data_IF_174491537327
#
_entry.id   IF_174491537327
#
_cell.length_a   1.000
_cell.length_b   1.000
_cell.length_c   1.000
_cell.angle_alpha   90.00
_cell.angle_beta   90.00
_cell.angle_gamma   90.00
#
_symmetry.space_group_name_H-M   'P 1'
#
loop_
_entity.id
_entity.type
_entity.pdbx_description
1 polymer ?
#
# COMPACT_ATOMS: atom_id res chain seq x y z
N UNK A 1 37.65 -9.60 -39.68
CA UNK A 1 37.01 -10.35 -40.80
C UNK A 1 35.56 -9.91 -40.51
N UNK A 2 34.80 -9.78 -42.00
CA UNK A 2 33.73 -9.55 -41.80
C UNK A 2 32.87 -10.92 -42.03
N UNK A 3 31.80 -10.44 -41.30
CA UNK A 3 30.93 -11.88 -40.88
C UNK A 3 29.96 -12.58 -42.19
N UNK A 4 29.61 -11.37 -43.12
CA UNK A 4 29.31 -12.23 -44.39
C UNK A 4 30.29 -12.28 -45.44
N UNK A 5 29.99 -13.48 -45.78
CA UNK A 5 30.68 -14.36 -47.07
C UNK A 5 30.34 -13.75 -48.06
N UNK A 6 31.65 -13.78 -48.91
CA UNK A 6 31.96 -13.11 -50.09
C UNK A 6 31.14 -13.75 -51.45
N UNK A 7 30.57 -15.24 -51.11
CA UNK A 7 29.91 -15.52 -51.64
C UNK A 7 28.64 -15.38 -51.99
N UNK A 8 27.87 -14.86 -51.13
CA UNK A 8 26.73 -13.81 -50.80
C UNK A 8 26.65 -12.79 -51.70
N UNK A 9 27.86 -11.99 -52.03
CA UNK A 9 27.67 -10.75 -52.52
C UNK A 9 28.25 -11.10 -53.82
N UNK A 10 28.75 -12.14 -54.88
CA UNK A 10 28.77 -12.97 -55.63
C UNK A 10 27.44 -13.64 -56.20
N UNK A 11 26.88 -14.12 -55.40
CA UNK A 11 25.60 -14.15 -55.85
C UNK A 11 24.26 -13.26 -56.21
N UNK A 12 24.54 -12.28 -55.32
CA UNK A 12 23.34 -11.20 -55.72
C UNK A 12 23.90 -10.45 -56.83
N UNK A 13 25.09 -10.31 -57.03
CA UNK A 13 25.61 -9.78 -58.64
C UNK A 13 25.34 -10.52 -59.72
N UNK A 14 25.75 -12.04 -59.64
CA UNK A 14 25.06 -12.77 -60.61
C UNK A 14 23.18 -12.49 -60.75
N UNK A 15 22.85 -12.58 -59.49
CA UNK A 15 21.44 -12.17 -59.72
C UNK A 15 20.65 -11.04 -60.76
N UNK A 16 21.29 -10.25 -60.27
CA UNK A 16 21.50 -8.62 -61.17
C UNK A 16 22.06 -8.64 -62.29
N UNK A 17 22.74 -10.14 -63.22
CA UNK A 17 23.17 -10.14 -64.31
C UNK A 17 25.42 -9.83 -64.78
N UNK A 18 25.72 -9.77 -63.61
CA UNK A 18 27.01 -9.54 -63.77
C UNK A 18 27.83 -11.20 -63.45
N UNK A 19 28.23 -11.14 -64.06
CA UNK A 19 28.91 -12.69 -64.37
C UNK A 19 30.32 -12.62 -63.98
N UNK A 20 30.64 -11.67 -63.55
CA UNK A 20 32.69 -11.84 -63.51
C UNK A 20 32.59 -10.52 -62.07
N UNK A 21 32.27 -10.39 -60.59
CA UNK A 21 32.84 -9.41 -59.96
C UNK A 21 34.45 -9.70 -59.69
N UNK A 22 35.07 -8.72 -59.86
CA UNK A 22 36.59 -8.71 -59.17
C UNK A 22 36.45 -9.41 -57.95
N UNK A 23 36.94 -9.90 -57.01
CA UNK A 23 37.16 -10.46 -56.15
C UNK A 23 37.41 -9.33 -54.79
N UNK A 24 38.55 -8.31 -55.05
CA UNK A 24 38.64 -7.39 -54.59
C UNK A 24 37.39 -6.96 -54.24
N UNK A 25 36.43 -6.31 -54.99
CA UNK A 25 35.35 -5.78 -55.00
C UNK A 25 34.68 -6.13 -54.10
N UNK A 26 34.55 -7.22 -54.14
CA UNK A 26 33.39 -8.31 -53.52
C UNK A 26 34.27 -8.18 -51.32
N UNK A 27 35.47 -8.58 -51.60
CA UNK A 27 35.96 -8.01 -50.23
C UNK A 27 35.56 -6.69 -49.72
N UNK A 28 35.85 -5.40 -50.46
CA UNK A 28 35.14 -4.17 -49.97
C UNK A 28 34.40 -3.63 -49.95
N UNK A 29 33.96 -4.42 -50.46
CA UNK A 29 31.81 -4.76 -49.94
C UNK A 29 31.46 -5.29 -49.05
N UNK A 30 31.70 -6.14 -48.76
CA UNK A 30 31.03 -6.88 -47.51
C UNK A 30 31.04 -6.00 -45.77
N UNK A 31 32.31 -5.08 -45.59
CA UNK A 31 32.40 -4.99 -44.76
C UNK A 31 31.58 -3.20 -44.49
N UNK A 32 31.31 -3.13 -45.82
CA UNK A 32 29.94 -1.45 -46.31
C UNK A 32 29.07 -2.12 -45.71
N UNK A 33 28.47 -3.56 -46.11
CA UNK A 33 27.03 -4.12 -46.10
C UNK A 33 27.08 -4.40 -44.38
N UNK A 34 28.12 -5.00 -43.91
CA UNK A 34 27.84 -5.41 -42.27
C UNK A 34 27.70 -4.07 -41.65
N UNK A 35 28.83 -2.77 -41.97
CA UNK A 35 28.27 -1.41 -41.12
C UNK A 35 26.80 -0.80 -41.33
N UNK A 36 26.48 -0.75 -42.59
CA UNK A 36 24.83 -0.72 -42.38
C UNK A 36 24.02 -1.45 -41.95
N UNK A 37 24.31 -2.78 -41.74
CA UNK A 37 23.09 -3.59 -40.47
C UNK A 37 23.62 -3.12 -38.94
N UNK A 38 25.03 -3.24 -38.88
CA UNK A 38 25.08 -2.73 -37.60
C UNK A 38 24.40 -1.48 -37.32
N UNK A 39 24.19 -0.40 -38.09
CA UNK A 39 23.90 0.83 -38.16
C UNK A 39 22.56 0.60 -37.92
N UNK A 40 21.64 -0.14 -38.53
CA UNK A 40 20.45 0.02 -38.50
C UNK A 40 19.85 -0.90 -36.61
N UNK A 41 20.40 -1.89 -37.17
CA UNK A 41 20.38 -3.07 -35.71
C UNK A 41 20.49 -1.94 -34.25
N UNK A 42 21.31 -1.20 -34.52
CA UNK A 42 21.49 0.09 -33.11
C UNK A 42 20.46 0.76 -33.02
N UNK A 43 19.78 1.13 -34.12
CA UNK A 43 19.01 1.96 -33.94
C UNK A 43 17.14 1.25 -33.64
N UNK A 44 17.39 0.13 -34.27
CA UNK A 44 16.06 -0.87 -33.96
C UNK A 44 16.38 -1.25 -32.11
N UNK A 45 17.56 -1.21 -32.02
CA UNK A 45 17.53 -1.52 -30.40
C UNK A 45 17.04 -0.02 -29.64
N UNK A 46 17.38 0.84 -29.44
CA UNK A 46 17.45 2.07 -29.24
C UNK A 46 15.76 2.51 -29.44
N UNK A 47 14.49 2.18 -30.19
CA UNK A 47 13.33 1.92 -30.71
C UNK A 47 12.90 1.02 -29.37
N UNK A 48 13.40 -0.19 -29.60
CA UNK A 48 13.13 -1.32 -28.58
C UNK A 48 13.30 -0.71 -26.92
N UNK A 49 14.26 -0.16 -26.74
CA UNK A 49 14.75 0.08 -25.21
C UNK A 49 13.94 1.84 -25.00
N UNK A 50 13.25 2.44 -26.06
CA UNK A 50 12.05 3.49 -25.65
C UNK A 50 10.51 2.77 -25.56
N UNK A 51 10.25 1.92 -26.37
CA UNK A 51 8.83 0.88 -26.26
C UNK A 51 9.11 0.08 -24.70
N UNK A 52 9.98 0.23 -24.12
CA UNK A 52 10.34 -0.84 -22.82
C UNK A 52 10.04 -1.82 -22.66
N UNK A 53 10.71 -1.92 -23.93
CA UNK A 53 10.57 -3.94 -24.30
C UNK A 53 12.10 -4.57 -24.11
N UNK A 54 12.00 -5.95 -24.11
CA UNK A 54 13.41 -6.33 -23.64
C UNK A 54 13.94 -7.25 -24.97
N UNK A 55 12.54 -7.54 -25.91
CA UNK A 55 12.46 -8.35 -27.52
C UNK A 55 12.31 -7.60 -28.36
N UNK A 56 13.39 -8.07 -29.12
CA UNK A 56 13.23 -6.93 -30.60
C UNK A 56 11.86 -7.58 -31.76
N UNK A 57 11.49 -6.49 -31.85
CA UNK A 57 10.03 -6.46 -32.83
C UNK A 57 10.30 -6.27 -34.72
N UNK A 58 9.74 -7.22 -35.28
CA UNK A 58 9.81 -6.79 -36.45
C UNK A 58 9.72 -4.76 -36.93
N UNK A 59 8.54 -4.69 -36.07
CA UNK A 59 8.13 -3.25 -35.96
C UNK A 59 9.32 -1.84 -35.54
N UNK A 60 10.08 -2.77 -35.15
CA UNK A 60 11.64 -1.57 -34.26
C UNK A 60 12.39 -1.72 -35.22
N UNK A 61 12.34 -2.70 -36.11
CA UNK A 61 13.08 -2.00 -37.16
C UNK A 61 12.99 -1.54 -38.41
N UNK A 62 11.53 -1.44 -38.71
CA UNK A 62 11.01 -0.73 -39.65
C UNK A 62 10.84 0.53 -39.49
N UNK A 63 10.76 1.16 -38.02
CA UNK A 63 10.99 2.30 -37.41
C UNK A 63 12.54 2.38 -37.90
N UNK A 64 13.34 1.94 -37.07
CA UNK A 64 14.54 2.39 -38.13
C UNK A 64 15.05 2.67 -39.42
N UNK A 65 14.65 1.62 -40.07
CA UNK A 65 14.83 2.17 -41.50
C UNK A 65 13.83 3.16 -41.91
N UNK A 66 13.08 3.61 -41.52
CA UNK A 66 12.16 4.97 -41.76
C UNK A 66 12.79 6.13 -40.93
N UNK A 67 13.66 6.09 -39.74
CA UNK A 67 14.53 6.85 -39.17
C UNK A 67 15.66 7.07 -40.20
N UNK A 68 16.17 6.67 -41.20
CA UNK A 68 17.27 6.29 -41.96
C UNK A 68 17.14 6.72 -43.19
N UNK A 69 15.57 7.23 -43.58
CA UNK A 69 15.32 7.18 -45.06
C UNK A 69 15.35 6.03 -46.17
N UNK A 70 15.41 4.69 -45.54
CA UNK A 70 15.74 3.41 -46.42
C UNK A 70 14.40 3.24 -46.12
N UNK A 71 14.24 2.48 -47.57
CA UNK A 71 12.68 2.10 -48.61
C UNK A 71 11.88 0.98 -47.10
N UNK A 72 10.99 0.99 -46.89
CA UNK A 72 10.54 0.10 -46.02
C UNK A 72 10.03 -1.65 -46.66
N UNK A 73 10.35 -2.56 -46.04
CA UNK A 73 10.22 -4.02 -46.35
C UNK A 73 9.29 -4.57 -46.37
N UNK A 74 8.20 -4.41 -47.16
CA UNK A 74 6.87 -5.39 -46.47
C UNK A 74 6.99 -6.82 -46.57
N UNK A 75 5.80 -7.37 -45.78
CA UNK A 75 5.65 -8.68 -45.73
C UNK A 75 6.21 -9.12 -44.49
N UNK A 76 6.80 -8.42 -43.16
CA UNK A 76 7.41 -9.02 -41.94
C UNK A 76 6.60 -9.16 -40.89
N UNK A 77 4.83 -8.47 -41.20
CA UNK A 77 3.75 -7.94 -40.01
C UNK A 77 3.36 -9.85 -40.22
N UNK A 78 3.43 -10.30 -40.51
CA UNK A 78 2.59 -12.08 -40.15
C UNK A 78 3.42 -12.24 -38.73
N UNK A 79 2.43 -12.89 -37.72
CA UNK A 79 2.80 -13.64 -36.42
C UNK A 79 3.60 -15.05 -37.02
N UNK A 80 3.41 -15.06 -38.11
CA UNK A 80 4.09 -17.10 -38.48
C UNK A 80 5.63 -17.25 -38.87
N UNK A 81 6.60 -17.95 -37.62
CA UNK A 81 7.60 -17.96 -38.36
C UNK A 81 8.09 -17.79 -39.67
N UNK A 82 9.07 -17.75 -39.91
CA UNK A 82 9.41 -17.86 -41.61
C UNK A 82 10.30 -19.45 -41.26
N UNK A 83 9.93 -20.32 -42.51
CA UNK A 83 10.67 -21.30 -42.49
C UNK A 83 11.55 -21.57 -43.57
N UNK A 84 12.96 -21.26 -43.20
CA UNK A 84 14.07 -21.75 -43.86
C UNK A 84 13.97 -23.32 -44.58
N UNK A 85 13.94 -23.62 -45.55
CA UNK A 85 14.20 -25.13 -46.15
C UNK A 85 15.55 -25.10 -47.01
N UNK A 86 16.16 -25.99 -46.87
CA UNK A 86 17.29 -26.61 -47.71
C UNK A 86 17.00 -26.89 -49.01
N UNK A 87 17.79 -26.38 -50.07
CA UNK A 87 17.86 -27.19 -51.96
C UNK A 87 18.55 -28.76 -51.39
N UNK A 88 18.00 -29.61 -51.69
CA UNK A 88 17.83 -30.45 -52.98
C UNK A 88 19.51 -30.16 -53.23
N UNK A 89 20.40 -31.14 -53.02
CA UNK A 89 21.74 -30.54 -53.88
C UNK A 89 22.80 -30.07 -53.60
N UNK A 90 22.29 -29.03 -52.78
CA UNK A 90 23.31 -28.19 -51.99
C UNK A 90 23.19 -27.57 -50.65
N UNK A 91 24.09 -27.81 -50.69
CA UNK A 91 24.62 -27.65 -48.87
C UNK A 91 24.27 -26.38 -47.99
N UNK A 92 24.34 -25.46 -48.85
CA UNK A 92 24.82 -23.85 -48.45
C UNK A 92 23.54 -23.07 -49.21
N UNK A 93 22.50 -23.83 -49.61
CA UNK A 93 21.20 -23.17 -50.23
C UNK A 93 20.06 -23.12 -49.56
N UNK A 94 19.55 -21.76 -49.24
CA UNK A 94 18.45 -21.89 -48.15
C UNK A 94 17.32 -21.49 -49.12
N UNK A 95 16.06 -21.80 -49.23
CA UNK A 95 14.78 -21.14 -49.93
C UNK A 95 14.02 -20.89 -48.49
N UNK A 96 12.71 -19.79 -49.04
CA UNK A 96 11.51 -19.64 -48.34
C UNK A 96 10.74 -20.99 -48.82
N UNK A 97 10.10 -21.67 -47.76
CA UNK A 97 9.03 -22.05 -47.97
C UNK A 97 7.43 -21.49 -48.42
N UNK A 98 7.71 -21.18 -49.54
CA UNK A 98 6.01 -20.07 -49.37
C UNK A 98 5.19 -20.65 -50.11
N UNK A 99 3.90 -21.58 -49.31
CA UNK A 99 2.90 -22.18 -49.47
C UNK A 99 1.98 -21.38 -50.71
N UNK A 100 1.29 -21.87 -51.77
CA UNK A 100 0.39 -21.22 -52.71
C UNK A 100 -1.14 -21.75 -51.46
N UNK A 101 -2.14 -20.65 -51.04
CA UNK A 101 -3.21 -20.57 -50.40
C UNK A 101 -4.11 -20.21 -51.60
N UNK A 102 -5.34 -20.48 -51.20
CA UNK A 102 -6.57 -20.15 -51.73
C UNK A 102 -6.82 -19.22 -51.35
N UNK A 103 -7.52 -18.14 -52.09
CA UNK A 103 -8.24 -17.01 -51.58
C UNK A 103 -9.64 -16.93 -51.10
N UNK A 104 -10.24 -18.29 -51.68
CA UNK A 104 -11.64 -18.75 -50.94
C UNK A 104 -11.68 -19.09 -49.16
N UNK A 105 -9.69 -19.81 -48.91
CA UNK A 105 -9.63 -20.49 -47.60
C UNK A 105 -9.86 -19.20 -46.23
N UNK A 106 -8.85 -17.75 -47.01
CA UNK A 106 -8.41 -16.81 -46.51
C UNK A 106 -9.49 -16.28 -46.04
N UNK A 107 -10.92 -15.94 -46.65
CA UNK A 107 -12.13 -15.03 -47.08
C UNK A 107 -12.97 -15.99 -45.72
N UNK A 108 -12.90 -17.76 -46.15
CA UNK A 108 -13.92 -18.37 -44.90
C UNK A 108 -13.06 -18.82 -43.58
N UNK A 109 -11.64 -18.18 -43.41
CA UNK A 109 -11.26 -18.18 -42.18
C UNK A 109 -11.65 -17.30 -40.95
N UNK A 110 -11.74 -17.73 -39.89
CA UNK A 110 -12.68 -16.89 -38.70
C UNK A 110 -11.65 -16.11 -37.93
N UNK A 111 -12.12 -15.05 -37.77
CA UNK A 111 -11.28 -14.07 -37.21
C UNK A 111 -11.04 -14.58 -35.68
N UNK A 112 -9.75 -13.89 -35.38
CA UNK A 112 -9.25 -14.32 -34.15
C UNK A 112 -9.76 -13.36 -32.58
N UNK A 113 -10.19 -14.04 -31.71
CA UNK A 113 -10.76 -13.96 -30.25
C UNK A 113 -9.88 -12.39 -30.05
N UNK A 114 -10.63 -11.29 -29.84
CA UNK A 114 -10.04 -10.00 -29.06
C UNK A 114 -9.53 -10.08 -27.92
N UNK A 115 -8.75 -9.73 -27.62
CA UNK A 115 -7.90 -9.57 -26.16
C UNK A 115 -8.60 -9.18 -25.26
N UNK A 116 -8.80 -8.87 -23.69
CA UNK A 116 -9.19 -8.09 -22.57
C UNK A 116 -8.95 -7.30 -22.71
N UNK A 117 -9.99 -5.51 -22.39
CA UNK A 117 -9.11 -4.52 -22.48
C UNK A 117 -8.22 -4.10 -21.15
N UNK A 118 -6.92 -3.10 -21.28
CA UNK A 118 -5.73 -3.23 -20.10
C UNK A 118 -6.48 -2.55 -19.15
N UNK A 119 -6.78 -3.36 -18.06
CA UNK A 119 -7.14 -2.99 -16.62
C UNK A 119 -5.79 -2.85 -15.65
N UNK A 120 -5.94 -2.17 -14.39
CA UNK A 120 -4.68 -1.97 -13.86
C UNK A 120 -5.10 -2.44 -12.28
N UNK A 121 -4.76 -3.56 -11.72
CA UNK A 121 -4.60 -4.15 -10.23
C UNK A 121 -3.77 -3.50 -9.64
N UNK A 122 -3.77 -3.13 -8.30
CA UNK A 122 -3.33 -2.44 -7.37
C UNK A 122 -2.86 -3.57 -6.04
N UNK A 123 -1.58 -3.87 -5.90
CA UNK A 123 -1.52 -4.68 -4.46
C UNK A 123 -0.89 -3.94 -3.81
N UNK A 124 0.44 -4.44 -2.31
CA UNK A 124 0.67 -3.88 -1.65
C UNK A 124 2.21 -4.95 -1.80
N UNK A 125 3.42 -4.64 -2.66
CA UNK A 125 4.22 -4.84 -2.57
C UNK A 125 5.39 -4.92 -1.18
N UNK A 126 4.99 -3.97 -0.93
CA UNK A 126 5.93 -3.89 0.85
C UNK A 126 5.25 -2.88 1.60
N UNK A 127 5.44 -3.70 2.78
CA UNK A 127 4.72 -2.61 4.12
C UNK A 127 6.31 -2.79 4.91
N UNK A 128 6.53 -1.35 5.42
CA UNK A 128 8.04 -1.21 6.00
C UNK A 128 9.04 -1.98 5.55
N UNK A 129 9.49 -2.09 4.34
CA UNK A 129 10.03 -2.81 3.55
C UNK A 129 10.23 -4.13 3.64
N UNK A 130 9.25 -4.83 4.18
CA UNK A 130 9.00 -6.17 4.18
C UNK A 130 7.78 -6.47 3.23
N UNK A 131 8.43 -7.62 2.02
CA UNK A 131 7.24 -8.10 1.45
C UNK A 131 6.31 -8.67 1.81
N UNK A 132 4.68 -8.24 2.21
CA UNK A 132 3.88 -9.47 2.28
C UNK A 132 3.70 -10.55 1.56
N UNK A 133 2.78 -11.75 1.91
CA UNK A 133 2.82 -13.23 1.82
C UNK A 133 1.43 -13.10 0.80
N UNK A 134 1.67 -12.44 -0.32
CA UNK A 134 0.17 -12.36 -1.14
C UNK A 134 0.02 -12.99 -2.45
N UNK A 135 -0.55 -13.66 -2.79
CA UNK A 135 -0.53 -14.61 -4.24
C UNK A 135 0.43 -13.65 -5.25
N UNK A 136 -0.02 -12.29 -5.45
CA UNK A 136 0.76 -11.70 -6.56
C UNK A 136 2.15 -11.57 -5.82
N UNK A 137 2.41 -11.75 -5.25
CA UNK A 137 4.29 -11.46 -4.25
C UNK A 137 4.53 -13.06 -4.52
N UNK A 138 5.72 -12.29 -5.63
CA UNK A 138 6.65 -13.84 -5.65
C UNK A 138 7.60 -13.53 -4.39
N UNK A 139 7.14 -14.85 -3.82
CA UNK A 139 7.96 -15.21 -2.59
C UNK A 139 9.75 -14.98 -2.77
N UNK A 140 10.97 -14.14 -2.03
CA UNK A 140 12.13 -13.95 -2.49
C UNK A 140 12.50 -14.85 -2.57
N UNK A 141 12.59 -15.93 -2.42
CA UNK A 141 12.84 -17.70 -2.62
C UNK A 141 13.08 -18.01 -4.23
N UNK A 142 12.21 -17.42 -4.74
CA UNK A 142 12.31 -17.94 -6.36
C UNK A 142 13.16 -16.81 -7.23
N UNK A 143 13.87 -15.88 -6.31
CA UNK A 143 15.05 -15.18 -7.36
C UNK A 143 15.88 -16.08 -7.12
N UNK A 144 16.27 -16.69 -5.90
CA UNK A 144 17.15 -17.98 -6.10
C UNK A 144 16.64 -18.93 -6.81
N UNK A 145 17.86 -19.18 -7.72
CA UNK A 145 18.18 -20.20 -9.00
C UNK A 145 17.55 -21.56 -8.31
N UNK A 146 16.96 -22.55 -9.46
CA UNK A 146 16.48 -23.50 -8.67
C UNK A 146 17.87 -24.80 -8.31
N UNK A 147 18.83 -24.11 -7.87
CA UNK A 147 19.72 -25.52 -7.68
C UNK A 147 20.10 -25.01 -5.99
N UNK A 148 19.30 -25.22 -4.95
CA UNK A 148 19.27 -25.04 -3.46
C UNK A 148 18.15 -25.96 -2.64
N UNK A 149 17.06 -25.67 -3.69
CA UNK A 149 15.27 -26.00 -2.94
C UNK A 149 15.50 -27.84 -2.84
N UNK A 150 16.82 -27.91 -1.68
CA UNK A 150 16.16 -29.24 -1.10
C UNK A 150 16.27 -29.44 0.44
N UNK A 151 16.34 -28.63 1.33
CA UNK A 151 16.39 -28.72 2.75
C UNK A 151 15.39 -28.37 3.74
N UNK A 152 14.04 -27.57 3.32
CA UNK A 152 13.24 -26.78 3.94
C UNK A 152 11.57 -26.98 3.56
N UNK A 153 11.53 -28.38 3.89
CA UNK A 153 9.81 -28.60 3.87
C UNK A 153 9.43 -29.99 4.77
N UNK A 154 9.35 -29.05 5.80
CA UNK A 154 8.76 -29.68 6.92
C UNK A 154 8.43 -28.87 8.02
N UNK A 155 7.17 -28.13 7.49
CA UNK A 155 6.06 -27.58 8.89
C UNK A 155 4.85 -26.71 7.91
N UNK A 156 4.35 -27.01 7.18
CA UNK A 156 2.75 -26.45 7.37
C UNK A 156 1.48 -26.97 7.77
N UNK A 157 1.45 -26.72 8.94
CA UNK A 157 -0.09 -26.72 9.91
C UNK A 157 -0.36 -25.63 10.74
N UNK A 158 -1.05 -25.00 10.44
CA UNK A 158 -2.03 -24.14 11.62
C UNK A 158 -1.90 -22.60 11.28
N UNK A 159 -2.85 -21.55 11.02
CA UNK A 159 -3.37 -20.39 11.16
C UNK A 159 -2.84 -19.54 10.46
N UNK A 160 -3.24 -18.32 10.12
CA UNK A 160 -2.77 -17.32 9.51
C UNK A 160 -3.12 -15.96 10.54
N UNK A 161 -2.36 -16.04 11.43
CA UNK A 161 -2.34 -14.68 12.12
C UNK A 161 -1.63 -13.78 11.68
N UNK A 162 -1.83 -12.56 11.09
CA UNK A 162 -1.02 -11.18 10.66
C UNK A 162 -0.16 -11.09 11.63
N UNK A 163 1.01 -12.05 11.96
CA UNK A 163 1.87 -11.89 12.92
C UNK A 163 2.73 -10.71 12.73
N UNK A 164 2.10 -9.77 12.85
CA UNK A 164 3.30 -8.55 13.07
C UNK A 164 4.27 -9.34 14.15
N UNK A 165 4.36 -10.30 14.12
CA UNK A 165 5.98 -10.52 15.20
C UNK A 165 7.56 -9.40 14.39
N UNK A 166 7.09 -8.01 14.90
CA UNK A 166 8.16 -7.63 15.13
C UNK A 166 9.52 -8.12 14.98
N UNK A 167 9.73 -8.67 13.76
CA UNK A 167 11.03 -9.46 13.25
C UNK A 167 12.32 -8.61 13.06
N UNK A 168 12.55 -7.03 13.81
CA UNK A 168 13.73 -6.52 13.65
C UNK A 168 13.96 -5.82 14.36
N UNK A 169 14.85 -6.17 15.83
CA UNK A 169 15.34 -5.07 16.26
C UNK A 169 15.50 -4.09 15.78
N UNK A 170 14.71 -2.97 15.41
CA UNK A 170 15.21 -1.70 14.43
C UNK A 170 16.46 -0.99 15.20
N UNK A 171 16.97 -0.96 14.28
CA UNK A 171 18.69 -0.70 14.45
C UNK A 171 18.54 1.10 14.87
N UNK A 172 18.04 1.23 16.28
CA UNK A 172 17.80 2.84 16.40
C UNK A 172 18.92 3.24 16.65
N UNK A 173 19.32 4.26 16.08
CA UNK A 173 20.62 5.01 16.31
C UNK A 173 20.51 5.39 17.84
N UNK A 174 21.54 5.65 18.71
CA UNK A 174 21.25 6.00 19.65
C UNK A 174 21.05 7.01 20.31
N UNK A 175 20.84 8.06 19.02
CA UNK A 175 20.00 9.40 19.47
C UNK A 175 18.59 9.48 19.09
N UNK A 176 18.09 8.19 18.41
CA UNK A 176 16.47 7.83 18.37
C UNK A 176 16.32 7.54 19.26
N UNK A 177 16.87 7.00 20.34
CA UNK A 177 16.83 5.82 21.59
C UNK A 177 16.98 6.86 22.93
N UNK A 178 17.71 8.41 22.60
CA UNK A 178 17.63 9.11 23.49
C UNK A 178 16.66 10.37 23.48
N UNK A 179 16.24 10.74 22.38
CA UNK A 179 15.02 11.08 21.90
C UNK A 179 14.10 10.74 22.34
N UNK A 180 13.42 9.18 22.34
CA UNK A 180 12.05 8.28 22.95
C UNK A 180 12.45 8.50 24.11
N UNK A 181 13.55 7.99 24.87
CA UNK A 181 13.48 8.32 26.41
C UNK A 181 13.20 9.49 26.83
N UNK A 182 13.87 10.79 26.32
CA UNK A 182 13.71 11.71 26.47
C UNK A 182 11.85 12.65 26.37
N UNK A 183 10.99 12.05 25.24
CA UNK A 183 9.70 12.42 25.29
C UNK A 183 8.79 11.43 26.88
N UNK A 184 9.25 10.29 26.88
CA UNK A 184 8.54 9.55 27.46
C UNK A 184 9.10 9.92 28.92
N UNK A 185 9.98 10.20 29.12
CA UNK A 185 10.33 11.09 30.74
C UNK A 185 9.45 12.73 30.87
N UNK A 186 9.48 13.00 30.07
CA UNK A 186 8.26 13.86 29.92
C UNK A 186 7.03 13.93 29.79
N UNK A 187 6.69 13.12 29.18
CA UNK A 187 4.67 12.36 29.09
C UNK A 187 4.76 12.21 30.61
N UNK A 188 5.77 11.36 31.51
CA UNK A 188 5.40 11.20 32.74
C UNK A 188 5.38 11.75 33.96
N UNK A 189 6.68 13.05 33.65
CA UNK A 189 7.04 13.42 34.69
C UNK A 189 6.48 14.97 34.95
N UNK A 190 6.27 15.50 33.47
CA UNK A 190 5.88 17.33 33.31
C UNK A 190 5.01 17.01 32.17
N UNK A 191 3.70 16.75 32.21
CA UNK A 191 2.30 16.72 31.66
C UNK A 191 2.16 18.39 31.13
N UNK A 192 2.31 19.76 31.82
CA UNK A 192 2.07 20.57 31.77
C UNK A 192 3.24 21.60 31.55
N UNK A 193 4.06 21.02 31.34
CA UNK A 193 5.64 21.83 30.93
C UNK A 193 5.76 22.53 29.61
N UNK A 194 6.35 23.65 29.19
CA UNK A 194 6.89 24.40 28.19
C UNK A 194 7.38 23.27 27.20
N UNK A 195 8.31 23.31 27.68
CA UNK A 195 8.98 21.85 27.13
C UNK A 195 8.65 20.54 26.53
N UNK A 196 7.04 20.30 27.28
CA UNK A 196 6.33 19.33 26.84
C UNK A 196 5.52 19.67 25.39
N UNK A 197 4.96 20.86 25.03
CA UNK A 197 4.57 21.50 24.37
C UNK A 197 5.53 21.78 23.08
N UNK A 198 6.58 21.48 23.28
CA UNK A 198 7.37 22.13 22.59
C UNK A 198 7.97 20.50 21.69
N UNK A 199 7.79 19.65 22.69
CA UNK A 199 8.23 18.12 21.81
C UNK A 199 6.94 17.95 21.21
N UNK A 200 5.94 18.17 21.81
CA UNK A 200 4.67 17.75 20.92
C UNK A 200 4.87 18.66 19.55
N UNK A 201 4.88 19.87 19.01
CA UNK A 201 5.49 20.11 17.76
C UNK A 201 6.44 19.55 17.28
N UNK A 202 7.37 19.17 17.97
CA UNK A 202 8.83 18.57 17.13
C UNK A 202 8.42 17.06 16.70
N UNK A 203 7.08 16.33 17.85
CA UNK A 203 6.50 15.35 17.22
C UNK A 203 6.03 15.63 15.79
N UNK A 204 4.91 16.49 15.58
CA UNK A 204 3.88 16.59 15.02
C UNK A 204 4.78 17.79 13.35
N UNK A 205 6.20 17.76 13.43
CA UNK A 205 6.85 18.46 12.12
C UNK A 205 8.06 17.68 11.60
N UNK A 206 8.46 16.94 12.73
CA UNK A 206 9.90 15.98 12.61
C UNK A 206 9.57 15.47 11.61
N UNK A 207 10.77 14.34 10.27
CA UNK A 207 10.59 13.93 9.89
C UNK A 207 11.74 13.01 9.95
N UNK A 208 11.57 11.98 9.90
CA UNK A 208 12.35 10.79 10.83
C UNK A 208 12.12 10.03 11.85
N UNK A 209 10.96 10.34 12.15
CA UNK A 209 10.68 9.34 13.23
C UNK A 209 10.04 8.08 13.10
N UNK A 210 9.96 8.00 11.99
CA UNK A 210 9.45 6.37 11.52
C UNK A 210 9.46 5.34 11.89
N UNK A 211 10.72 4.89 12.25
CA UNK A 211 11.07 3.91 13.15
C UNK A 211 10.50 3.70 14.61
N UNK A 212 10.44 4.80 15.18
CA UNK A 212 10.02 5.44 16.57
C UNK A 212 8.51 5.01 16.66
N UNK A 213 7.66 5.19 15.42
CA UNK A 213 5.90 4.77 15.69
C UNK A 213 5.97 3.34 16.06
N UNK A 214 5.86 2.51 16.05
CA UNK A 214 6.01 0.75 16.50
C UNK A 214 6.02 1.22 17.85
N UNK A 215 7.43 1.58 18.66
CA UNK A 215 7.47 1.86 20.08
C UNK A 215 6.78 2.61 20.48
N UNK A 216 5.91 3.62 20.04
CA UNK A 216 5.61 4.81 20.78
C UNK A 216 4.20 3.92 20.88
N UNK A 217 3.86 3.34 19.59
CA UNK A 217 2.32 3.04 19.51
C UNK A 217 2.15 1.68 20.83
N UNK A 218 3.34 0.83 21.26
CA UNK A 218 3.33 0.47 22.47
C UNK A 218 3.67 0.64 23.19
N UNK A 219 4.11 1.86 23.41
CA UNK A 219 4.26 2.40 24.95
C UNK A 219 2.94 3.24 25.01
N UNK A 220 2.57 3.42 24.20
CA UNK A 220 0.85 4.40 24.62
C UNK A 220 0.18 2.94 25.17
N UNK A 221 -0.01 1.93 24.36
CA UNK A 221 -0.86 1.17 24.72
C UNK A 221 -0.36 0.48 26.03
N UNK A 222 0.26 0.58 26.46
CA UNK A 222 1.22 -0.07 27.69
C UNK A 222 0.43 0.68 28.90
N UNK A 223 1.10 2.03 28.92
CA UNK A 223 0.76 3.19 29.87
C UNK A 223 -0.15 3.37 29.88
N UNK A 224 -1.28 3.27 28.78
CA UNK A 224 -2.78 3.70 28.57
C UNK A 224 -3.35 2.53 29.20
N UNK A 225 -3.06 1.81 29.81
CA UNK A 225 -3.48 0.33 30.50
C UNK A 225 -2.78 0.47 32.41
N UNK A 226 -1.88 1.27 32.38
CA UNK A 226 -1.57 0.96 33.49
C UNK A 226 -1.71 2.45 34.20
N UNK A 227 -2.37 3.63 33.51
CA UNK A 227 -2.46 4.66 33.85
C UNK A 227 -3.68 5.51 33.65
N UNK A 228 -4.37 4.00 34.35
CA UNK A 228 -6.84 4.56 34.27
C UNK A 228 -6.37 5.40 35.54
N UNK A 229 -5.37 5.24 36.47
CA UNK A 229 -5.94 6.17 37.56
C UNK A 229 -5.38 7.32 37.77
N UNK A 230 -4.13 8.17 37.07
CA UNK A 230 -4.03 9.16 36.91
C UNK A 230 -3.69 9.75 35.79
N UNK A 231 -4.92 10.91 35.75
CA UNK A 231 -5.56 11.56 34.32
C UNK A 231 -4.29 12.60 33.68
N UNK A 232 -3.28 13.45 34.65
CA UNK A 232 -2.29 14.16 33.83
C UNK A 232 -1.17 13.61 32.87
N UNK A 233 -0.94 12.48 33.06
CA UNK A 233 -0.43 11.51 31.97
C UNK A 233 -1.23 10.72 30.77
N UNK A 234 -2.32 10.45 31.34
CA UNK A 234 -3.17 10.10 29.97
C UNK A 234 -3.82 11.09 28.93
N UNK A 235 -3.96 12.60 29.92
CA UNK A 235 -4.05 13.46 28.87
C UNK A 235 -2.73 13.94 27.95
N UNK A 236 -1.50 14.00 28.34
CA UNK A 236 -0.12 14.00 27.76
C UNK A 236 -0.24 12.85 26.58
N UNK A 237 -0.27 11.55 27.03
CA UNK A 237 -0.17 10.62 26.01
C UNK A 237 -1.06 10.77 24.64
N UNK A 238 -2.97 11.48 25.01
CA UNK A 238 -3.89 11.80 23.82
C UNK A 238 -3.19 12.80 23.02
N UNK A 239 -2.35 13.89 23.90
CA UNK A 239 -1.73 15.03 23.39
C UNK A 239 -0.67 14.71 22.09
N UNK A 240 0.24 13.25 22.40
CA UNK A 240 1.04 12.78 21.86
C UNK A 240 0.54 12.16 20.80
N UNK A 241 -0.49 10.79 20.89
CA UNK A 241 -1.29 10.59 19.79
C UNK A 241 -1.61 11.63 18.57
N UNK A 242 -2.00 13.20 19.14
CA UNK A 242 -2.51 14.04 18.33
C UNK A 242 -1.12 14.48 17.01
N UNK A 243 -0.22 14.59 17.94
CA UNK A 243 0.72 14.85 17.29
C UNK A 243 1.41 14.10 16.01
N UNK A 244 1.36 12.28 16.54
CA UNK A 244 1.44 11.40 15.78
C UNK A 244 0.71 11.70 14.51
N UNK A 245 -0.68 11.61 14.89
CA UNK A 245 -1.59 11.65 13.84
C UNK A 245 -1.74 13.08 12.69
N UNK A 246 -1.51 13.94 13.41
CA UNK A 246 -0.72 15.39 12.55
C UNK A 246 0.43 15.34 11.55
N UNK A 247 1.44 14.86 11.56
CA UNK A 247 2.26 14.44 11.42
C UNK A 247 2.05 14.06 9.81
N UNK A 248 2.63 14.74 8.87
CA UNK A 248 2.40 14.29 7.52
C UNK A 248 3.47 13.36 6.83
N UNK A 249 4.07 13.41 7.87
CA UNK A 249 5.55 12.25 6.97
C UNK A 249 5.67 11.34 7.61
N UNK A 250 4.56 10.67 8.65
CA UNK A 250 4.39 9.54 8.99
C UNK A 250 3.33 8.92 8.95
N UNK A 251 3.98 7.52 8.00
CA UNK A 251 2.87 6.53 8.21
C UNK A 251 2.16 6.03 9.27
N UNK A 252 1.40 6.45 9.97
CA UNK A 252 0.68 5.53 10.87
C UNK A 252 -0.19 4.97 10.03
N UNK A 253 -0.75 4.51 9.37
CA UNK A 253 -2.28 3.69 8.78
C UNK A 253 -1.90 2.17 9.62
N UNK A 254 -0.22 1.05 9.39
CA UNK A 254 -0.21 -0.21 10.08
C UNK A 254 -0.70 -0.39 11.62
N UNK A 255 -0.25 0.83 12.24
CA UNK A 255 -0.65 0.75 13.66
C UNK A 255 -2.01 1.32 14.67
N UNK A 256 -3.13 1.96 13.50
CA UNK A 256 -4.56 2.00 13.77
C UNK A 256 -4.93 1.40 14.39
N UNK A 257 -5.13 -0.23 14.02
CA UNK A 257 -5.40 -0.93 14.87
C UNK A 257 -5.17 -1.49 15.84
N UNK A 258 -3.79 -1.00 16.81
CA UNK A 258 -3.11 -0.88 17.78
C UNK A 258 -3.81 0.12 18.43
N UNK A 259 -3.40 1.60 17.96
CA UNK A 259 -3.50 2.49 18.92
C UNK A 259 -5.44 2.80 19.49
N UNK A 260 -6.40 2.35 18.46
CA UNK A 260 -7.61 2.26 18.69
C UNK A 260 -8.21 1.91 19.45
N UNK A 261 -7.68 0.47 19.88
CA UNK A 261 -8.09 0.10 21.35
C UNK A 261 -7.99 0.84 22.51
N UNK A 262 -6.85 1.71 22.58
CA UNK A 262 -5.94 2.29 23.90
C UNK A 262 -6.91 3.74 23.85
N UNK A 263 -7.36 4.34 23.03
CA UNK A 263 -8.34 5.44 22.47
C UNK A 263 -9.55 5.30 23.00
N UNK A 264 -10.00 4.31 22.52
CA UNK A 264 -11.46 3.88 23.32
C UNK A 264 -11.54 3.32 24.32
N UNK A 265 -10.37 2.61 24.79
CA UNK A 265 -10.43 2.47 26.27
C UNK A 265 -10.76 3.86 27.06
N UNK A 266 -10.00 4.89 26.93
CA UNK A 266 -9.84 6.54 27.52
C UNK A 266 -11.21 6.96 27.46
N UNK A 267 -11.50 6.83 26.22
CA UNK A 267 -13.07 7.05 26.27
C UNK A 267 -14.50 6.37 27.02
N UNK A 268 -14.37 5.48 26.90
CA UNK A 268 -15.35 4.32 27.43
C UNK A 268 -14.88 3.38 28.75
N UNK A 269 -13.91 3.79 29.17
CA UNK A 269 -13.28 3.28 30.59
C UNK A 269 -14.27 3.43 32.27
N UNK A 270 -14.74 2.23 32.35
CA UNK A 270 -15.96 2.42 33.60
C UNK A 270 -15.13 3.93 34.78
N UNK A 271 -13.77 3.68 35.23
CA UNK A 271 -13.38 4.60 36.03
C UNK A 271 -11.79 5.00 35.64
N UNK A 272 -11.90 6.55 35.39
CA UNK A 272 -10.88 6.92 35.02
C UNK A 272 -10.40 7.58 36.66
N UNK A 273 -9.56 7.51 37.09
CA UNK A 273 -9.25 8.52 38.10
C UNK A 273 -8.88 7.97 39.34
N UNK A 274 -8.80 8.64 40.54
CA UNK A 274 -8.57 8.24 42.30
C UNK A 274 -9.49 8.67 42.52
N UNK A 275 -10.11 10.06 42.16
CA UNK A 275 -11.06 11.30 42.96
C UNK A 275 -12.64 10.88 41.71
N UNK A 276 -14.04 11.19 42.27
CA UNK A 276 -15.22 11.10 41.25
C UNK A 276 -14.66 13.17 40.99
N UNK A 277 -13.82 13.55 41.42
CA UNK A 277 -13.95 14.94 41.33
C UNK A 277 -12.92 15.79 40.13
N UNK A 278 -11.97 14.77 39.57
CA UNK A 278 -11.31 14.85 38.72
C UNK A 278 -12.12 15.20 37.24
N UNK A 279 -11.56 16.09 36.36
CA UNK A 279 -11.70 16.28 35.02
C UNK A 279 -11.61 15.16 34.11
N UNK A 280 -12.46 14.03 34.30
CA UNK A 280 -12.27 12.83 33.26
C UNK A 280 -12.91 13.34 31.52
N UNK A 281 -14.25 14.74 31.71
CA UNK A 281 -14.68 14.85 31.18
C UNK A 281 -14.32 15.36 29.57
N UNK A 282 -12.87 16.33 30.54
CA UNK A 282 -12.28 16.69 29.04
C UNK A 282 -11.42 15.96 28.52
N UNK A 283 -10.77 14.65 29.56
CA UNK A 283 -9.85 13.77 29.04
C UNK A 283 -11.03 12.63 27.82
N UNK A 284 -12.35 12.51 28.17
CA UNK A 284 -13.33 11.70 26.83
C UNK A 284 -13.47 12.74 26.04
N UNK A 285 -13.77 14.20 25.78
CA UNK A 285 -14.03 14.92 24.55
C UNK A 285 -13.14 15.50 24.02
N UNK A 286 -11.84 15.17 24.47
CA UNK A 286 -10.48 15.12 23.61
C UNK A 286 -10.35 14.06 22.51
N UNK A 287 -10.34 12.75 23.28
CA UNK A 287 -10.31 11.33 22.91
C UNK A 287 -11.65 11.20 21.59
N UNK A 288 -12.63 11.48 21.97
CA UNK A 288 -13.72 11.60 21.10
C UNK A 288 -13.37 12.47 19.62
N UNK A 289 -12.50 13.45 19.85
CA UNK A 289 -12.21 14.45 18.98
C UNK A 289 -11.18 14.15 17.95
N UNK A 290 -10.24 13.18 18.84
CA UNK A 290 -9.03 12.32 17.99
C UNK A 290 -9.65 11.06 17.33
N UNK A 291 -10.74 10.17 17.65
CA UNK A 291 -11.56 9.18 17.28
C UNK A 291 -11.94 9.72 15.57
N UNK A 292 -12.87 11.46 15.83
CA UNK A 292 -13.26 12.35 15.01
C UNK A 292 -12.23 12.39 13.81
N UNK A 293 -11.10 12.97 14.43
CA UNK A 293 -9.88 12.89 13.13
C UNK A 293 -9.36 11.77 12.43
N UNK A 294 -9.32 10.87 13.32
CA UNK A 294 -8.95 9.18 12.78
C UNK A 294 -9.68 8.85 11.95
N UNK A 295 -10.95 9.06 12.12
CA UNK A 295 -12.11 8.64 11.02
C UNK A 295 -12.30 9.34 9.71
N UNK A 296 -12.21 10.79 9.77
CA UNK A 296 -11.95 11.77 8.81
C UNK A 296 -11.16 11.33 7.73
N UNK A 297 -9.81 11.00 8.17
CA UNK A 297 -8.24 11.14 8.17
C UNK A 297 -8.28 9.70 6.47
N UNK A 298 -8.38 8.73 7.70
CA UNK A 298 -8.98 7.13 7.17
C UNK A 298 -9.77 6.27 6.86
N UNK A 299 -11.11 7.09 7.12
CA UNK A 299 -12.52 6.61 6.33
C UNK A 299 -12.77 6.24 5.21
N UNK A 300 -12.01 6.90 4.66
CA UNK A 300 -12.22 7.18 2.48
C UNK A 300 -11.16 5.30 2.14
N UNK A 301 -10.05 5.18 3.37
CA UNK A 301 -9.17 4.00 3.32
C UNK A 301 -9.38 2.77 3.47
N UNK A 302 -10.33 2.84 4.92
CA UNK A 302 -10.93 1.79 5.75
C UNK A 302 -12.19 1.40 5.59
N UNK A 303 -13.08 1.48 4.88
CA UNK A 303 -14.24 1.26 5.12
C UNK A 303 -14.83 0.28 6.27
N UNK A 304 -13.89 -0.36 6.95
CA UNK A 304 -14.16 -1.20 8.36
C UNK A 304 -13.34 -0.64 9.58
N UNK A 305 -13.18 0.57 9.08
CA UNK A 305 -12.61 0.93 10.52
C UNK A 305 -13.96 1.91 11.60
N UNK A 306 -14.92 3.04 10.37
CA UNK A 306 -15.79 3.60 11.01
C UNK A 306 -16.64 2.32 11.45
N UNK A 307 -17.24 1.24 10.84
CA UNK A 307 -18.07 0.44 11.13
C UNK A 307 -17.67 -0.16 12.51
N UNK A 308 -16.50 -0.73 12.75
CA UNK A 308 -15.99 -1.10 13.75
C UNK A 308 -16.18 -0.66 14.78
N UNK A 309 -15.62 1.29 14.76
CA UNK A 309 -16.13 1.99 15.91
C UNK A 309 -17.47 2.04 16.37
N UNK A 310 -17.78 2.30 15.70
CA UNK A 310 -19.41 2.82 15.83
C UNK A 310 -20.60 1.53 16.40
N UNK A 311 -20.08 0.37 15.82
CA UNK A 311 -20.35 -0.80 16.48
C UNK A 311 -19.94 -1.24 18.04
N UNK A 312 -18.76 -0.66 18.11
CA UNK A 312 -18.36 -0.48 19.84
C UNK A 312 -18.50 0.55 20.59
N UNK A 313 -18.82 1.69 20.10
CA UNK A 313 -19.66 2.58 21.05
C UNK A 313 -21.25 3.08 20.86
N UNK A 314 -22.18 1.93 20.07
CA UNK A 314 -22.99 1.39 19.76
C UNK A 314 -23.51 0.56 21.15
N UNK A 315 -22.78 -0.33 20.98
CA UNK A 315 -23.16 -1.78 21.80
C UNK A 315 -22.46 -1.10 23.29
N UNK A 316 -21.41 -0.17 23.69
CA UNK A 316 -21.46 0.52 24.97
C UNK A 316 -22.70 1.53 25.32
N UNK A 317 -23.39 2.31 23.93
CA UNK A 317 -24.61 2.73 24.60
C UNK A 317 -25.81 2.03 24.76
N UNK A 318 -26.16 0.86 24.08
CA UNK A 318 -27.41 0.25 24.27
C UNK A 318 -27.58 -1.04 25.49
N UNK A 319 -25.92 -0.76 26.55
CA UNK A 319 -26.26 -1.88 27.71
C UNK A 319 -26.42 -1.22 28.70
N UNK A 320 -27.63 -1.14 29.54
CA UNK A 320 -28.29 -0.84 30.86
C UNK A 320 -27.24 -0.65 31.86
N UNK A 321 -26.12 -1.98 31.66
CA UNK A 321 -25.56 -2.31 32.85
C UNK A 321 -24.27 -1.47 33.16
N UNK A 322 -23.78 -0.69 32.22
CA UNK A 322 -22.86 -0.14 31.97
C UNK A 322 -22.74 1.42 33.31
N UNK A 323 -21.45 2.14 33.76
CA UNK A 323 -21.89 2.92 33.66
C UNK A 323 -22.35 4.50 33.31
N UNK A 324 -22.78 5.33 33.64
CA UNK A 324 -23.21 6.66 33.10
C UNK A 324 -21.75 7.11 32.16
N UNK A 325 -20.95 7.32 32.98
CA UNK A 325 -19.55 7.70 32.20
C UNK A 325 -18.91 6.89 31.07
N UNK A 326 -19.22 5.69 30.87
CA UNK A 326 -19.57 5.35 29.92
C UNK A 326 -20.50 5.17 28.70
N UNK A 327 -21.47 6.23 28.98
CA UNK A 327 -22.75 5.82 28.02
C UNK A 327 -22.19 7.69 27.98
N UNK A 328 -21.75 8.31 28.25
CA UNK A 328 -21.10 10.04 27.88
C UNK A 328 -20.34 9.87 26.70
N UNK A 329 -19.41 8.76 27.36
CA UNK A 329 -18.29 8.57 26.31
C UNK A 329 -18.79 8.22 24.67
N UNK A 330 -19.50 7.49 24.94
CA UNK A 330 -20.00 6.97 24.06
C UNK A 330 -21.20 7.86 22.84
N UNK A 331 -21.92 8.63 24.04
CA UNK A 331 -22.42 9.67 22.90
C UNK A 331 -21.46 10.62 22.44
N UNK A 332 -20.54 11.02 23.38
CA UNK A 332 -19.83 12.02 22.99
C UNK A 332 -19.13 11.73 21.32
N UNK A 333 -18.13 10.50 21.61
CA UNK A 333 -17.98 9.50 20.48
C UNK A 333 -18.83 9.60 19.25
N UNK A 334 -19.98 8.81 19.21
CA UNK A 334 -20.88 9.57 18.56
C UNK A 334 -20.85 10.33 17.65
N UNK A 335 -21.63 11.55 18.63
CA UNK A 335 -21.66 12.94 17.96
C UNK A 335 -20.28 13.24 16.93
N UNK A 336 -19.13 12.97 17.75
CA UNK A 336 -18.19 13.08 17.38
C UNK A 336 -17.87 12.89 15.78
N UNK A 337 -18.47 12.19 14.99
CA UNK A 337 -18.35 10.57 14.19
C UNK A 337 -18.97 11.20 12.69
N UNK A 338 -19.90 12.31 13.16
CA UNK A 338 -20.55 13.37 12.05
C UNK A 338 -22.42 13.22 12.25
N UNK A 339 -23.16 14.21 11.64
CA UNK A 339 -24.38 14.22 11.84
C UNK A 339 -25.64 12.69 11.51
N UNK A 340 -24.95 12.52 10.44
CA UNK A 340 -25.39 11.38 9.89
C UNK A 340 -25.42 9.90 10.49
N UNK A 341 -24.36 10.03 11.19
CA UNK A 341 -24.28 8.45 12.49
C UNK A 341 -25.48 9.15 13.37
N UNK A 342 -25.69 10.19 14.56
CA UNK A 342 -26.63 10.82 14.61
C UNK A 342 -27.74 10.51 14.63
N UNK A 343 -27.85 10.74 13.50
CA UNK A 343 -29.51 10.64 12.64
C UNK A 343 -29.61 9.50 12.43
N UNK A 344 -29.20 8.24 12.57
CA UNK A 344 -29.23 6.98 12.49
C UNK A 344 -29.32 6.04 13.88
N UNK A 345 -28.53 6.70 14.50
CA UNK A 345 -28.38 5.84 15.57
C UNK A 345 -28.84 6.29 17.09
N UNK A 346 -28.46 7.23 17.33
CA UNK A 346 -29.05 8.30 18.25
C UNK A 346 -30.30 7.94 18.61
N UNK A 347 -30.67 8.87 17.61
CA UNK A 347 -32.34 9.37 16.92
C UNK A 347 -33.53 8.75 17.11
N UNK A 348 -33.50 6.82 17.03
CA UNK A 348 -34.14 5.55 17.06
C UNK A 348 -34.30 5.55 18.71
N UNK A 349 -33.06 5.10 18.80
CA UNK A 349 -32.87 4.80 20.38
C UNK A 349 -32.94 5.89 21.56
N UNK A 350 -33.23 7.32 21.14
CA UNK A 350 -33.17 8.10 22.42
C UNK A 350 -34.57 8.22 23.16
N UNK A 351 -35.70 8.21 22.73
CA UNK A 351 -36.97 7.60 23.40
C UNK A 351 -37.01 6.26 24.80
N UNK A 352 -36.38 5.55 24.31
CA UNK A 352 -36.55 4.40 25.54
C UNK A 352 -34.82 4.81 26.38
N UNK A 353 -34.05 5.43 26.01
CA UNK A 353 -32.82 5.61 26.72
C UNK A 353 -32.96 7.33 27.54
N UNK A 354 -34.10 8.41 27.21
CA UNK A 354 -35.14 8.87 28.02
C UNK A 354 -35.50 8.37 29.23
N UNK A 355 -36.34 7.63 28.89
CA UNK A 355 -37.35 6.83 30.08
C UNK A 355 -36.32 5.97 30.84
N UNK A 356 -34.94 5.54 30.44
CA UNK A 356 -33.71 4.94 31.47
C UNK A 356 -33.08 6.11 32.22
N UNK A 357 -33.12 6.97 31.39
CA UNK A 357 -32.33 8.62 32.24
C UNK A 357 -33.40 8.92 33.14
N UNK A 358 -34.38 9.53 32.88
CA UNK A 358 -35.55 10.03 34.15
C UNK A 358 -35.50 9.69 35.65
N UNK A 359 -35.71 8.23 35.78
CA UNK A 359 -35.60 8.34 37.00
C UNK A 359 -34.05 8.04 37.86
N UNK A 360 -32.74 8.38 37.18
CA UNK A 360 -31.58 8.82 37.85
C UNK A 360 -31.24 10.07 37.71
N UNK A 361 -32.36 10.82 37.20
CA UNK A 361 -31.87 12.67 37.30
C UNK A 361 -33.15 12.88 38.66
N UNK A 362 -33.99 12.06 39.01
CA UNK A 362 -35.22 12.58 39.86
C UNK A 362 -34.37 12.53 41.62
N UNK A 363 -34.42 13.22 42.72
CA UNK A 363 -34.13 13.64 43.52
C UNK A 363 -34.59 12.24 44.67
N UNK A 364 -35.99 11.56 44.18
CA UNK A 364 -36.61 10.59 45.59
C UNK A 364 -36.15 9.32 44.84
N UNK A 365 -35.18 8.79 43.99
CA UNK A 365 -34.83 7.27 43.33
C UNK A 365 -33.32 7.18 43.89
N UNK A 366 -32.45 8.13 43.63
CA UNK A 366 -30.69 8.18 43.90
C UNK A 366 -30.69 8.94 45.06
N UNK A 367 -29.37 8.66 45.82
CA UNK A 367 -29.10 9.55 47.09
C UNK A 367 -27.75 10.26 46.54
N UNK A 368 -27.11 9.69 45.46
CA UNK A 368 -25.84 9.85 44.99
C UNK A 368 -25.90 11.17 44.21
N UNK A 369 -25.32 12.39 44.83
CA UNK A 369 -25.38 13.88 44.09
C UNK A 369 -24.13 13.74 42.72
N UNK A 370 -23.25 13.14 42.73
CA UNK A 370 -22.13 12.47 41.93
C UNK A 370 -22.90 11.64 40.23
N UNK A 371 -23.68 10.54 41.06
CA UNK A 371 -24.43 9.79 39.59
C UNK A 371 -25.58 11.24 39.24
N UNK A 372 -26.20 11.53 39.80
CA UNK A 372 -27.07 12.81 39.34
C UNK A 372 -26.30 13.98 38.51
N UNK A 373 -25.13 14.10 39.07
CA UNK A 373 -24.39 15.55 38.26
C UNK A 373 -24.08 14.58 36.50
N UNK A 374 -23.49 13.56 36.87
CA UNK A 374 -23.09 12.74 35.51
C UNK A 374 -24.42 12.53 34.54
N UNK A 375 -25.91 11.95 35.64
CA UNK A 375 -26.74 11.78 34.45
C UNK A 375 -27.53 13.46 33.97
N UNK A 376 -26.99 14.25 34.87
CA UNK A 376 -27.44 15.97 33.77
C UNK A 376 -26.25 16.42 32.98
N UNK A 377 -25.13 15.87 32.81
CA UNK A 377 -24.69 15.69 31.72
C UNK A 377 -24.30 14.89 30.63
N UNK A 378 -24.76 13.70 30.61
CA UNK A 378 -25.25 12.94 29.78
C UNK A 378 -26.20 13.49 29.05
N UNK A 379 -27.26 14.40 30.07
CA UNK A 379 -28.56 14.73 29.12
C UNK A 379 -28.20 16.12 28.27
N UNK A 380 -27.16 17.24 28.72
CA UNK A 380 -26.31 18.01 27.78
C UNK A 380 -26.07 17.46 27.01
N UNK A 381 -25.33 16.02 26.82
CA UNK A 381 -24.75 15.73 25.28
C UNK A 381 -25.57 14.99 24.66
N UNK A 382 -26.79 14.98 24.64
CA UNK A 382 -27.60 14.41 24.16
C UNK A 382 -28.48 15.64 23.12
#
# INVERSE_FOLDING_TARGET
>A
MSLVPKESIEVIAQSIGFGNLSPDAALALAPDVEYRVREIMQEAIKCMRHSKRTILTADDVDSALSLRNVEPIYGFASGDPLRFKRAVGHKDLFYIDDKEVDLKEVIEAPFPKAPLDTAVATHWLAIEGVQPAIPENVPVEAFVSPAESKKLEHNKEDALPIDIKLPVKHVLSRELQLYFDKITELTLSRSDSVLFKEALVSLATDSGLHPLVPYFSYFIADEVTRSLNDLPPLIALMRVVRSLLCNPHIHVEPYLHQLMPSIITCLVAKRLGHRLADNHWELRDFSASLVASICRRFGHKYHNLQSRVTKTLLNAFLDPTKAMTQHYGAIQGLAALGPNVVRLLILPNLEPYLQLLEPEMLLEKQKNEAKRNEAWRVYGSL
#
